data_IF_790372372344
#
_entry.id   IF_790372372344
#
_cell.length_a   1.000
_cell.length_b   1.000
_cell.length_c   1.000
_cell.angle_alpha   90.00
_cell.angle_beta   90.00
_cell.angle_gamma   90.00
#
_symmetry.space_group_name_H-M   'P 1'
#
loop_
_entity.id
_entity.type
_entity.pdbx_description
1 polymer ?
#
# COMPACT_ATOMS: atom_id res chain seq x y z
N UNK A 1 -60.22 7.04 24.20
CA UNK A 1 -59.42 6.42 23.18
C UNK A 1 -58.29 6.03 22.86
N UNK A 2 -58.66 4.27 22.30
CA UNK A 2 -57.88 3.96 21.30
C UNK A 2 -56.71 4.06 20.39
N UNK A 3 -55.51 3.44 20.13
CA UNK A 3 -55.51 2.53 19.90
C UNK A 3 -54.43 1.20 20.32
N UNK A 4 -54.44 0.32 20.45
CA UNK A 4 -53.61 -0.63 20.56
C UNK A 4 -53.03 -1.17 19.33
N UNK A 5 -52.02 -1.68 18.90
CA UNK A 5 -51.08 -2.60 18.19
C UNK A 5 -50.30 -3.45 18.73
N UNK A 6 -50.29 -4.48 18.93
CA UNK A 6 -49.55 -5.88 19.30
C UNK A 6 -49.07 -5.95 17.10
N UNK A 7 -47.45 -6.66 17.51
CA UNK A 7 -46.50 -7.49 16.37
C UNK A 7 -45.95 -8.21 17.76
N UNK A 8 -46.38 -9.31 17.35
CA UNK A 8 -45.44 -10.86 18.05
C UNK A 8 -44.49 -11.13 17.02
N UNK A 9 -43.37 -12.00 18.09
CA UNK A 9 -42.18 -12.03 17.68
C UNK A 9 -41.12 -12.75 16.55
N UNK A 10 -39.86 -11.74 16.66
CA UNK A 10 -39.26 -12.95 15.58
C UNK A 10 -37.68 -12.95 16.12
N UNK A 11 -37.31 -14.47 16.31
CA UNK A 11 -35.93 -14.70 16.51
C UNK A 11 -34.78 -14.13 16.76
N UNK A 12 -34.50 -15.18 17.76
CA UNK A 12 -32.91 -15.13 17.85
C UNK A 12 -32.52 -15.92 16.67
N UNK A 13 -31.24 -15.73 16.43
CA UNK A 13 -30.23 -16.27 15.79
C UNK A 13 -29.14 -15.76 15.32
N UNK A 14 -27.83 -15.22 16.07
CA UNK A 14 -26.62 -14.55 14.97
C UNK A 14 -26.35 -13.94 15.75
N UNK A 15 -25.39 -14.40 16.50
CA UNK A 15 -24.17 -14.09 16.97
C UNK A 15 -23.05 -13.90 15.83
N UNK A 16 -23.38 -12.14 14.69
CA UNK A 16 -22.29 -11.34 14.11
C UNK A 16 -21.15 -10.88 15.32
N UNK A 17 -20.14 -11.80 15.72
CA UNK A 17 -19.11 -11.08 16.18
C UNK A 17 -18.12 -10.99 14.71
N UNK A 18 -18.56 -9.45 14.51
CA UNK A 18 -18.27 -8.58 13.81
C UNK A 18 -16.50 -8.03 14.56
N UNK A 19 -15.50 -9.34 14.14
CA UNK A 19 -14.07 -8.68 14.42
C UNK A 19 -13.58 -8.12 13.38
N UNK A 20 -14.41 -6.41 13.27
CA UNK A 20 -13.67 -5.38 13.24
C UNK A 20 -12.42 -5.73 13.67
N UNK A 21 -11.03 -6.41 12.81
CA UNK A 21 -10.34 -6.34 13.04
C UNK A 21 -9.37 -5.28 12.56
N UNK A 22 -9.64 -3.90 13.21
CA UNK A 22 -9.27 -2.68 12.85
C UNK A 22 -7.71 -2.96 13.41
N UNK A 23 -6.93 -4.04 12.41
CA UNK A 23 -5.78 -4.25 13.12
C UNK A 23 -5.09 -3.12 13.24
N UNK A 24 -4.98 -1.72 14.01
CA UNK A 24 -3.47 -1.05 14.08
C UNK A 24 -2.55 -1.44 13.21
N UNK A 25 -2.70 -1.36 12.16
CA UNK A 25 -1.55 -1.06 10.99
C UNK A 25 -0.55 -0.36 12.06
N UNK A 26 0.60 -0.79 12.60
CA UNK A 26 1.22 -0.18 14.00
C UNK A 26 2.19 0.58 13.11
N UNK A 27 1.84 1.76 14.02
CA UNK A 27 2.64 2.74 13.73
C UNK A 27 4.13 2.94 12.80
N UNK A 28 4.79 1.82 12.51
CA UNK A 28 6.15 1.19 12.72
C UNK A 28 5.91 0.85 11.13
N UNK A 29 4.89 0.19 10.61
CA UNK A 29 4.52 -0.28 9.68
C UNK A 29 4.29 0.88 8.40
N UNK A 30 3.89 1.99 9.26
CA UNK A 30 3.70 3.45 8.09
C UNK A 30 4.94 3.81 7.68
N UNK A 31 6.05 3.80 8.60
CA UNK A 31 7.35 4.15 8.10
C UNK A 31 7.75 3.46 7.14
N UNK A 32 7.41 2.22 7.40
CA UNK A 32 8.80 1.08 6.24
C UNK A 32 7.64 1.34 4.73
N UNK A 33 6.32 1.78 4.58
CA UNK A 33 5.49 1.96 3.89
C UNK A 33 6.41 3.23 3.14
N UNK A 34 6.07 4.13 3.96
CA UNK A 34 6.44 5.89 3.87
C UNK A 34 7.51 5.39 2.58
N UNK A 35 8.96 4.90 3.43
CA UNK A 35 10.27 5.01 3.05
C UNK A 35 10.19 4.51 1.44
N UNK A 36 9.10 3.47 1.37
CA UNK A 36 9.16 2.74 -0.19
C UNK A 36 8.59 3.80 -0.58
N UNK A 37 7.08 3.94 -0.68
CA UNK A 37 6.26 5.39 -1.57
C UNK A 37 7.88 6.19 -2.12
N UNK A 38 8.51 6.50 -1.09
CA UNK A 38 9.65 8.02 -1.45
C UNK A 38 10.70 7.19 -2.58
N UNK A 39 10.59 6.20 -2.88
CA UNK A 39 11.76 5.78 -3.81
C UNK A 39 10.95 5.03 -5.18
N UNK A 40 9.56 4.85 -5.10
CA UNK A 40 8.78 4.06 -5.81
C UNK A 40 8.79 5.29 -7.07
N UNK A 41 8.72 6.59 -6.76
CA UNK A 41 8.48 7.56 -7.86
C UNK A 41 9.42 7.92 -8.41
N UNK A 42 10.76 8.50 -8.48
CA UNK A 42 11.88 8.36 -8.94
C UNK A 42 12.07 7.08 -9.92
N UNK A 43 12.23 5.74 -9.09
CA UNK A 43 12.38 4.60 -9.90
C UNK A 43 11.28 4.29 -11.16
N UNK A 44 9.83 4.75 -11.14
CA UNK A 44 8.72 4.51 -12.30
C UNK A 44 9.39 5.11 -12.69
N UNK A 45 9.35 6.52 -12.63
CA UNK A 45 10.48 7.57 -13.98
C UNK A 45 11.09 6.90 -14.22
N UNK A 46 12.31 6.30 -13.72
CA UNK A 46 13.42 5.70 -14.41
C UNK A 46 13.54 4.11 -14.97
N UNK A 47 12.19 3.27 -14.87
CA UNK A 47 11.81 2.22 -15.42
C UNK A 47 11.21 2.88 -16.60
N UNK A 48 10.49 3.53 -16.72
CA UNK A 48 9.53 4.21 -17.83
C UNK A 48 10.78 4.97 -18.75
N UNK A 49 11.41 5.73 -18.69
CA UNK A 49 12.19 6.51 -19.47
C UNK A 49 13.20 5.02 -20.19
N UNK A 50 13.58 3.89 -19.62
CA UNK A 50 14.50 2.79 -20.27
C UNK A 50 13.75 2.05 -21.23
N UNK A 51 11.71 2.01 -20.97
CA UNK A 51 10.68 1.51 -21.73
C UNK A 51 10.70 2.11 -23.09
N UNK A 52 10.28 3.04 -23.00
CA UNK A 52 10.09 4.22 -24.11
C UNK A 52 10.55 5.47 -24.16
N UNK A 53 12.06 5.35 -24.43
CA UNK A 53 13.07 6.56 -24.51
C UNK A 53 12.48 7.88 -24.27
N UNK A 54 11.73 8.07 -23.62
CA UNK A 54 10.99 9.52 -23.21
C UNK A 54 10.80 9.53 -21.56
N UNK A 55 10.80 10.60 -20.40
CA UNK A 55 9.99 10.65 -19.58
C UNK A 55 8.50 10.65 -19.65
N UNK A 56 7.98 10.23 -18.96
CA UNK A 56 6.47 10.43 -18.29
C UNK A 56 6.24 11.80 -17.94
N UNK A 57 5.14 12.59 -18.99
CA UNK A 57 4.48 13.61 -18.14
C UNK A 57 3.87 13.49 -16.69
N UNK A 58 3.98 12.72 -15.96
CA UNK A 58 3.61 13.02 -14.20
C UNK A 58 3.38 11.84 -14.05
N UNK A 59 3.82 11.12 -12.26
CA UNK A 59 3.80 9.79 -11.68
C UNK A 59 2.86 10.27 -10.75
N UNK A 60 1.75 9.56 -10.85
CA UNK A 60 0.32 9.93 -10.20
C UNK A 60 0.26 9.02 -8.76
N UNK A 61 -0.60 9.15 -7.97
CA UNK A 61 -1.22 7.85 -7.19
C UNK A 61 0.03 6.69 -6.68
N UNK A 62 1.30 6.76 -6.25
CA UNK A 62 2.23 5.97 -5.46
C UNK A 62 1.48 5.72 -3.88
N UNK A 63 0.57 4.35 -4.46
CA UNK A 63 -0.23 3.64 -3.13
C UNK A 63 0.80 2.13 -2.98
N UNK A 64 0.64 1.68 -1.71
CA UNK A 64 1.11 0.45 -1.12
C UNK A 64 -0.56 -0.32 -1.54
N UNK A 65 -0.01 -1.52 -1.73
CA UNK A 65 -1.40 -2.72 -1.43
C UNK A 65 -1.33 -3.36 -0.78
N UNK A 66 0.30 -4.01 -0.16
CA UNK A 66 0.48 -4.66 0.16
C UNK A 66 1.65 -4.48 1.30
N UNK A 67 1.64 -4.90 2.37
CA UNK A 67 3.22 -4.59 3.16
C UNK A 67 3.44 -5.99 4.00
N UNK A 68 4.39 -6.63 4.05
CA UNK A 68 4.06 -8.24 4.64
C UNK A 68 6.01 -7.68 5.05
N UNK A 69 6.09 -8.18 6.57
CA UNK A 69 7.40 -9.01 7.51
C UNK A 69 7.83 -9.60 6.50
N UNK A 70 9.16 -9.49 6.10
CA UNK A 70 10.06 -10.53 5.70
C UNK A 70 11.04 -11.31 6.66
N UNK A 71 10.75 -12.68 6.28
CA UNK A 71 11.34 -13.86 6.74
C UNK A 71 12.86 -14.18 7.68
N UNK A 72 13.58 -12.30 6.84
CA UNK A 72 14.58 -12.49 7.02
C UNK A 72 14.76 -11.44 8.45
N UNK A 73 13.03 -10.97 8.84
CA UNK A 73 13.44 -10.01 10.16
C UNK A 73 13.61 -10.85 11.44
N UNK A 74 14.62 -10.66 11.77
CA UNK A 74 14.90 -11.03 13.49
C UNK A 74 14.82 -9.56 14.54
N UNK A 75 15.20 -10.27 16.18
CA UNK A 75 15.59 -9.45 16.92
C UNK A 75 16.35 -8.11 16.62
N UNK A 76 17.06 -8.76 16.11
CA UNK A 76 18.29 -7.38 15.76
C UNK A 76 17.88 -6.56 14.09
N UNK A 77 16.75 -6.76 13.37
CA UNK A 77 16.67 -6.51 12.31
C UNK A 77 15.41 -6.48 11.93
N UNK A 78 14.59 -5.36 11.65
CA UNK A 78 13.10 -5.89 11.09
C UNK A 78 12.69 -5.12 9.80
N UNK A 79 12.42 -6.31 8.60
CA UNK A 79 12.32 -6.26 7.31
C UNK A 79 11.00 -6.02 6.73
N UNK A 80 10.56 -5.11 6.09
CA UNK A 80 9.29 -5.61 5.36
C UNK A 80 9.32 -5.19 3.90
N UNK A 81 8.33 -6.46 2.94
CA UNK A 81 8.22 -5.97 1.74
C UNK A 81 6.89 -5.24 1.36
N UNK A 82 7.18 -4.36 0.37
CA UNK A 82 6.17 -3.68 0.23
C UNK A 82 5.77 -3.55 -1.33
N UNK A 83 4.49 -4.24 -1.80
CA UNK A 83 4.52 -3.98 -3.22
C UNK A 83 2.69 -2.72 -3.21
N UNK A 84 3.12 -2.28 -4.44
CA UNK A 84 2.14 -0.84 -4.93
C UNK A 84 2.17 -0.70 -6.32
N UNK A 85 1.02 -0.10 -6.24
CA UNK A 85 1.08 0.60 -8.32
C UNK A 85 1.00 2.34 -7.86
N UNK A 86 1.42 2.52 -9.17
CA UNK A 86 1.56 3.82 -9.39
C UNK A 86 0.56 4.17 -10.96
N UNK A 87 0.32 5.69 -11.03
CA UNK A 87 -0.48 6.01 -12.12
C UNK A 87 0.38 6.73 -13.21
N UNK A 88 1.16 6.34 -13.97
CA UNK A 88 1.84 7.26 -15.30
C UNK A 88 0.83 7.96 -16.02
N UNK A 89 0.66 9.50 -16.26
CA UNK A 89 0.45 10.11 -17.59
C UNK A 89 1.03 10.24 -18.44
N UNK A 90 1.04 9.85 -19.29
CA UNK A 90 1.67 10.03 -20.39
C UNK A 90 1.60 11.37 -21.59
N UNK A 91 0.71 11.95 -21.17
CA UNK A 91 0.23 13.71 -21.69
C UNK A 91 -0.03 14.51 -20.53
N UNK A 92 -0.22 15.23 -20.83
CA UNK A 92 -0.90 16.62 -20.04
C UNK A 92 -1.74 16.67 -19.55
N UNK A 93 -3.04 16.24 -20.41
CA UNK A 93 -4.73 16.03 -19.78
C UNK A 93 -4.98 14.96 -19.02
N UNK A 94 -3.57 13.99 -18.75
CA UNK A 94 -3.67 12.86 -17.73
C UNK A 94 -4.24 12.12 -18.71
N UNK A 95 -5.55 12.26 -20.06
CA UNK A 95 -6.12 11.49 -20.27
C UNK A 95 -5.67 9.82 -20.84
N UNK A 96 -4.09 9.58 -21.18
CA UNK A 96 -3.22 8.09 -21.05
C UNK A 96 -3.24 8.37 -20.18
N UNK A 97 -3.32 7.65 -19.12
CA UNK A 97 -2.96 6.83 -17.82
C UNK A 97 -2.76 5.32 -17.94
N UNK A 98 -1.43 4.76 -17.55
CA UNK A 98 -0.55 3.58 -17.32
C UNK A 98 -0.92 3.29 -16.03
N UNK A 99 -0.95 1.73 -15.78
CA UNK A 99 -1.07 1.79 -14.58
C UNK A 99 0.61 0.58 -14.40
N UNK A 100 1.86 1.37 -13.24
CA UNK A 100 2.63 0.36 -13.32
C UNK A 100 3.08 0.25 -11.97
N UNK A 101 3.31 -1.20 -11.71
CA UNK A 101 3.72 -2.02 -10.52
C UNK A 101 4.91 -2.11 -10.00
N UNK A 102 4.89 -1.54 -8.75
CA UNK A 102 6.06 -1.79 -8.14
C UNK A 102 6.66 -2.56 -6.81
N UNK A 103 7.43 -3.24 -6.79
CA UNK A 103 7.76 -3.36 -5.38
C UNK A 103 9.15 -3.02 -4.47
N UNK A 104 9.44 -3.19 -3.23
CA UNK A 104 10.50 -2.72 -2.39
C UNK A 104 10.43 -3.50 -1.17
N UNK A 105 11.51 -3.11 -0.56
CA UNK A 105 11.99 -3.90 0.60
C UNK A 105 11.96 -2.39 1.30
N UNK A 106 11.73 -2.77 2.82
CA UNK A 106 12.71 -1.49 3.87
C UNK A 106 13.05 -2.61 4.99
N UNK A 107 14.22 -1.68 5.60
CA UNK A 107 15.03 -2.05 6.81
C UNK A 107 14.63 -1.27 7.87
N UNK A 108 14.87 -1.97 9.06
CA UNK A 108 15.47 -0.98 10.03
C UNK A 108 15.71 -1.75 10.96
N UNK A 109 17.63 -1.69 11.41
CA UNK A 109 18.04 -2.15 11.97
C UNK A 109 17.66 -1.89 14.06
N UNK A 110 18.01 -2.58 14.06
CA UNK A 110 17.72 -2.60 16.35
C UNK A 110 18.40 -1.26 16.83
N UNK A 111 17.56 -0.68 17.49
CA UNK A 111 18.50 0.81 18.11
C UNK A 111 18.65 1.81 16.89
N UNK A 112 18.06 1.49 15.79
CA UNK A 112 18.33 2.65 14.46
C UNK A 112 16.69 3.26 14.56
N UNK A 113 16.59 3.99 14.24
CA UNK A 113 15.61 5.40 14.50
C UNK A 113 15.18 5.13 12.99
N UNK A 114 15.92 5.51 11.97
CA UNK A 114 16.12 5.44 10.33
C UNK A 114 15.49 4.01 10.05
N UNK A 115 14.71 3.92 9.20
CA UNK A 115 14.41 3.42 7.62
C UNK A 115 14.79 3.12 6.72
N UNK A 116 15.54 2.53 6.62
CA UNK A 116 16.10 2.37 4.66
C UNK A 116 15.58 1.59 3.88
N UNK A 117 15.28 2.07 2.73
CA UNK A 117 14.16 1.45 1.59
C UNK A 117 14.89 1.30 0.25
N UNK A 118 14.44 -0.15 -0.61
CA UNK A 118 15.37 -0.24 -1.82
C UNK A 118 14.33 -0.58 -2.90
N UNK A 119 14.24 0.09 -4.09
CA UNK A 119 13.49 -0.59 -4.93
C UNK A 119 13.95 -1.92 -5.55
N UNK A 120 13.16 -2.92 -5.55
CA UNK A 120 13.33 -4.29 -5.96
C UNK A 120 12.85 -4.54 -7.59
N UNK A 121 11.58 -4.28 -8.14
CA UNK A 121 11.38 -4.16 -9.23
C UNK A 121 10.01 -2.84 -9.45
N UNK A 122 9.98 -2.76 -10.68
CA UNK A 122 9.21 -1.89 -11.30
C UNK A 122 8.74 -2.50 -12.82
N UNK A 123 7.63 -2.56 -12.85
CA UNK A 123 6.98 -3.14 -14.17
C UNK A 123 5.83 -2.61 -15.24
N UNK A 124 5.86 -2.19 -15.95
CA UNK A 124 5.12 -1.59 -16.62
C UNK A 124 4.00 -2.41 -17.82
N UNK A 125 2.39 -2.48 -17.72
CA UNK A 125 2.16 -3.52 -18.00
C UNK A 125 1.54 -2.44 -19.07
#
# INVERSE_FOLDING_TARGET
>A
MTPVRLVTPAMLVGAASTLIAGCSQSSDFVAFENACKDKAGPAVVGEWQKTHDAAPWEVTKIVSTTAKEGSESSSESKVVYVSGTASVSVDESGADTREVSWSCFSQRPEGDTNVTAGIRSVSIN
#
